data_IF_773296906512
#
_entry.id   IF_773296906512
#
_cell.length_a   1.000
_cell.length_b   1.000
_cell.length_c   1.000
_cell.angle_alpha   90.00
_cell.angle_beta   90.00
_cell.angle_gamma   90.00
#
_symmetry.space_group_name_H-M   'P 1'
#
loop_
_entity.id
_entity.type
_entity.pdbx_description
1 polymer ?
#
# COMPACT_ATOMS: atom_id res chain seq x y z
N UNK A 1 -26.20 69.27 -16.12
CA UNK A 1 -25.52 68.33 -16.83
C UNK A 1 -25.19 66.88 -16.17
N UNK A 2 -26.51 65.99 -15.87
CA UNK A 2 -26.25 64.93 -15.60
C UNK A 2 -27.13 63.74 -16.22
N UNK A 3 -26.63 62.86 -16.83
CA UNK A 3 -27.40 61.53 -17.73
C UNK A 3 -26.34 61.07 -18.00
N UNK A 4 -25.93 59.74 -18.76
CA UNK A 4 -26.77 58.45 -18.22
C UNK A 4 -25.25 57.40 -18.59
N UNK A 5 -24.95 57.01 -17.55
CA UNK A 5 -23.61 55.70 -17.73
C UNK A 5 -23.87 53.90 -17.32
N UNK A 6 -24.42 53.86 -18.33
CA UNK A 6 -25.17 52.45 -17.86
C UNK A 6 -23.96 51.50 -18.30
N UNK A 7 -22.88 50.91 -17.66
CA UNK A 7 -22.31 49.59 -18.20
C UNK A 7 -23.63 48.01 -18.58
N UNK A 8 -23.93 47.80 -19.79
CA UNK A 8 -24.46 46.65 -19.61
C UNK A 8 -23.68 45.22 -19.38
N UNK A 9 -24.22 44.96 -18.36
CA UNK A 9 -23.92 43.57 -17.45
C UNK A 9 -24.41 42.09 -18.50
N UNK A 10 -23.27 41.65 -19.28
CA UNK A 10 -23.79 40.55 -20.13
C UNK A 10 -23.19 39.52 -19.36
N UNK A 11 -24.11 38.81 -18.31
CA UNK A 11 -24.39 37.60 -17.47
C UNK A 11 -23.54 36.56 -18.05
N UNK A 12 -22.46 36.03 -18.81
CA UNK A 12 -21.72 34.75 -19.49
C UNK A 12 -21.59 33.85 -18.82
N UNK A 13 -23.43 33.22 -18.93
CA UNK A 13 -23.33 31.94 -17.34
C UNK A 13 -23.47 30.85 -19.09
N UNK A 14 -22.18 30.61 -19.25
CA UNK A 14 -22.13 29.35 -20.25
C UNK A 14 -22.68 28.18 -19.22
N UNK A 15 -23.50 27.50 -19.40
CA UNK A 15 -23.93 26.14 -18.60
C UNK A 15 -23.07 24.99 -19.29
N UNK A 16 -22.21 24.50 -18.46
CA UNK A 16 -21.49 23.55 -19.26
C UNK A 16 -22.27 22.30 -18.86
N UNK A 17 -22.86 21.90 -20.43
CA UNK A 17 -23.06 21.06 -20.42
C UNK A 17 -22.15 19.64 -19.95
N UNK A 18 -23.05 18.48 -19.02
CA UNK A 18 -22.74 17.21 -17.86
C UNK A 18 -21.46 16.89 -18.75
N UNK A 19 -20.35 16.08 -18.94
CA UNK A 19 -19.67 15.85 -19.63
C UNK A 19 -20.31 14.21 -19.91
N UNK A 20 -20.43 13.83 -21.04
CA UNK A 20 -20.91 12.34 -21.39
C UNK A 20 -20.06 11.38 -21.10
N UNK A 21 -20.81 11.01 -20.28
CA UNK A 21 -19.83 9.34 -19.75
C UNK A 21 -20.00 8.47 -20.56
N UNK A 22 -19.34 8.39 -21.33
CA UNK A 22 -18.65 7.25 -21.79
C UNK A 22 -18.12 6.18 -20.91
N UNK A 23 -19.28 5.09 -21.61
CA UNK A 23 -18.42 4.09 -20.49
C UNK A 23 -17.32 3.52 -21.40
N UNK A 24 -16.17 2.89 -20.36
CA UNK A 24 -14.76 2.93 -21.13
C UNK A 24 -14.93 1.63 -22.03
N UNK A 25 -13.81 1.77 -23.06
CA UNK A 25 -14.20 0.90 -24.21
C UNK A 25 -12.86 -0.35 -23.94
N UNK A 26 -12.69 0.00 -22.41
CA UNK A 26 -11.42 -0.96 -22.08
C UNK A 26 -11.82 -1.97 -20.65
N UNK A 27 -11.59 -2.76 -20.36
CA UNK A 27 -12.10 -4.35 -19.55
C UNK A 27 -11.56 -3.72 -18.21
N UNK A 28 -13.27 -3.07 -17.65
CA UNK A 28 -13.26 -2.84 -16.42
C UNK A 28 -12.75 -3.88 -15.48
N UNK A 29 -12.16 -3.23 -14.46
CA UNK A 29 -11.04 -4.49 -13.84
C UNK A 29 -12.00 -4.33 -12.19
N UNK A 30 -12.33 -5.67 -12.05
CA UNK A 30 -13.17 -5.93 -10.49
C UNK A 30 -12.25 -5.99 -9.49
N UNK A 31 -12.15 -4.41 -9.43
CA UNK A 31 -11.24 -4.09 -7.51
C UNK A 31 -11.55 -4.66 -6.30
N UNK A 32 -11.59 -5.82 -6.12
CA UNK A 32 -11.83 -6.33 -5.40
C UNK A 32 -11.86 -5.79 -3.51
N UNK A 33 -12.56 -5.76 -2.67
CA UNK A 33 -12.03 -5.55 -1.39
C UNK A 33 -13.35 -6.80 -0.44
N UNK A 34 -12.78 -6.25 1.10
CA UNK A 34 -13.76 -7.78 1.64
C UNK A 34 -15.10 -7.62 1.38
N UNK A 35 -16.10 -6.36 1.42
CA UNK A 35 -17.29 -5.98 1.32
C UNK A 35 -18.21 -6.15 -0.05
N UNK A 36 -16.82 -6.41 -0.96
CA UNK A 36 -17.62 -6.52 -2.27
C UNK A 36 -16.78 -5.85 -3.42
N UNK A 37 -17.15 -5.49 -4.51
CA UNK A 37 -16.42 -5.06 -5.52
C UNK A 37 -16.38 -3.81 -6.39
N UNK A 38 -16.05 -2.85 -6.67
CA UNK A 38 -15.83 -2.22 -7.75
C UNK A 38 -15.52 -2.30 -9.33
N UNK A 39 -15.46 -1.65 -10.06
CA UNK A 39 -15.57 -1.41 -11.39
C UNK A 39 -15.26 -0.52 -12.14
N UNK A 40 -14.05 -0.50 -11.74
CA UNK A 40 -12.49 0.19 -12.09
C UNK A 40 -11.72 0.87 -13.28
N UNK A 41 -11.90 1.77 -13.65
CA UNK A 41 -11.23 2.06 -14.59
C UNK A 41 -9.55 2.03 -14.27
N UNK A 42 -8.36 1.53 -14.91
CA UNK A 42 -7.21 1.08 -14.45
C UNK A 42 -6.67 2.17 -14.71
N UNK A 43 -6.42 3.07 -15.98
CA UNK A 43 -5.90 4.28 -16.30
C UNK A 43 -6.07 5.20 -15.37
N UNK A 44 -7.22 5.37 -14.42
CA UNK A 44 -7.60 6.73 -13.60
C UNK A 44 -6.70 6.67 -12.71
N UNK A 45 -6.73 5.43 -11.93
CA UNK A 45 -6.87 5.18 -10.36
C UNK A 45 -4.91 4.68 -10.61
N UNK A 46 -4.55 5.20 -9.27
CA UNK A 46 -3.22 4.26 -8.53
C UNK A 46 -4.04 3.70 -7.20
N UNK A 47 -4.15 2.58 -7.29
CA UNK A 47 -3.88 1.34 -6.46
C UNK A 47 -2.97 1.91 -5.14
N UNK A 48 -3.44 2.61 -3.75
CA UNK A 48 -2.37 3.29 -3.02
C UNK A 48 -3.50 2.71 -1.69
N UNK A 49 -4.38 1.49 -1.91
CA UNK A 49 -5.14 0.78 -0.50
C UNK A 49 -3.79 0.56 0.25
N UNK A 50 -4.38 0.94 1.96
CA UNK A 50 -3.38 0.32 2.98
C UNK A 50 -4.52 -0.59 3.88
N UNK A 51 -4.52 -1.95 3.77
CA UNK A 51 -5.14 -2.73 5.25
C UNK A 51 -4.92 -2.84 6.54
N UNK A 52 -5.31 -2.21 7.28
CA UNK A 52 -4.76 -2.50 8.70
C UNK A 52 -5.46 -2.93 9.60
N UNK A 53 -5.31 -4.18 10.39
CA UNK A 53 -5.92 -5.37 10.97
C UNK A 53 -5.21 -5.10 12.24
N UNK A 54 -6.03 -4.81 13.44
CA UNK A 54 -5.59 -5.08 14.83
C UNK A 54 -6.19 -6.20 15.10
N UNK A 55 -5.01 -6.41 16.19
CA UNK A 55 -5.20 -8.21 16.81
C UNK A 55 -5.46 -7.52 18.12
N UNK A 56 -7.31 -7.93 18.76
CA UNK A 56 -7.37 -7.78 19.93
C UNK A 56 -7.58 -6.09 19.82
N UNK A 57 -7.95 -5.22 20.88
CA UNK A 57 -8.45 -3.85 21.51
C UNK A 57 -7.36 -2.83 21.10
N UNK A 58 -7.44 -1.90 20.65
CA UNK A 58 -6.38 -1.01 19.61
C UNK A 58 -5.44 -0.66 21.56
N UNK A 59 -5.89 -0.49 22.21
CA UNK A 59 -5.34 -0.01 23.26
C UNK A 59 -4.23 -1.05 23.69
N UNK A 60 -4.67 -2.58 23.54
CA UNK A 60 -3.72 -3.86 23.97
C UNK A 60 -3.14 -4.63 22.71
N UNK A 61 -3.32 -4.17 21.89
CA UNK A 61 -2.81 -4.84 21.06
C UNK A 61 -1.31 -4.68 20.87
N UNK A 62 -0.78 -6.25 20.75
CA UNK A 62 0.61 -5.99 20.68
C UNK A 62 0.73 -6.73 19.37
N UNK A 63 0.09 -6.56 18.57
CA UNK A 63 0.33 -6.82 17.41
C UNK A 63 -0.92 -6.32 15.97
N UNK A 64 -0.20 -5.34 15.51
CA UNK A 64 -1.16 -4.64 14.36
C UNK A 64 -0.69 -5.17 12.75
N UNK A 65 -1.04 -5.75 12.08
CA UNK A 65 -0.55 -5.81 10.72
C UNK A 65 -1.54 -4.84 9.62
N UNK A 66 -0.02 -4.28 8.50
CA UNK A 66 -0.72 -3.50 7.26
C UNK A 66 -0.38 -4.26 6.44
N UNK A 67 -1.08 -4.05 5.16
CA UNK A 67 -0.67 -4.68 3.86
C UNK A 67 -0.53 -3.26 3.01
N UNK A 68 -0.06 -2.74 2.43
CA UNK A 68 0.10 -1.68 1.52
C UNK A 68 0.29 -1.86 0.06
N UNK A 69 0.30 -1.32 -0.60
CA UNK A 69 0.49 -1.31 -2.34
C UNK A 69 1.69 0.26 -2.56
N UNK A 70 3.13 -0.52 -3.08
CA UNK A 70 3.72 0.52 -3.92
C UNK A 70 4.17 0.12 -5.19
N UNK A 71 4.79 0.67 -5.43
CA UNK A 71 5.67 0.41 -7.05
C UNK A 71 7.30 0.57 -6.68
N UNK A 72 7.30 -0.02 -8.07
CA UNK A 72 9.10 0.55 -7.95
C UNK A 72 9.08 1.60 -8.74
N UNK A 73 10.58 2.38 -8.92
CA UNK A 73 10.95 3.25 -9.77
C UNK A 73 11.59 2.43 -11.38
N UNK A 74 11.32 2.89 -12.40
CA UNK A 74 11.76 2.83 -13.70
C UNK A 74 13.10 1.79 -13.69
N UNK A 75 13.56 0.67 -13.43
CA UNK A 75 14.25 -0.66 -13.76
C UNK A 75 14.77 -1.01 -12.58
N UNK A 76 14.04 -0.73 -11.06
CA UNK A 76 14.88 -0.99 -10.03
C UNK A 76 13.69 -2.28 -9.39
N UNK A 77 15.16 -3.25 -9.14
CA UNK A 77 14.51 -4.41 -8.17
C UNK A 77 14.47 -4.31 -6.86
N UNK A 78 14.07 -5.38 -6.46
CA UNK A 78 13.69 -5.56 -5.00
C UNK A 78 14.48 -5.31 -4.05
N UNK A 79 16.14 -5.53 -4.02
CA UNK A 79 17.01 -5.20 -3.24
C UNK A 79 17.24 -3.76 -2.84
N UNK A 80 17.05 -2.89 -4.30
CA UNK A 80 17.14 -1.25 -4.53
C UNK A 80 16.05 -0.82 -3.85
N UNK A 81 14.86 -1.09 -4.10
CA UNK A 81 13.65 -0.77 -3.68
C UNK A 81 13.19 -0.64 -2.07
N UNK A 82 14.10 -1.93 -1.59
CA UNK A 82 13.90 -1.96 -0.06
C UNK A 82 14.88 -1.09 0.36
N UNK A 83 16.17 -0.94 0.15
CA UNK A 83 17.05 0.36 0.30
C UNK A 83 16.87 1.53 0.67
N UNK A 84 15.68 1.86 -0.29
CA UNK A 84 15.28 3.36 -0.69
C UNK A 84 14.20 2.98 -0.06
N UNK A 85 13.27 2.38 0.59
CA UNK A 85 12.45 2.41 1.43
C UNK A 85 13.07 2.45 2.91
N UNK A 86 13.95 2.00 2.96
CA UNK A 86 14.78 2.32 4.36
C UNK A 86 15.37 3.51 4.78
N UNK A 87 15.86 4.08 3.43
CA UNK A 87 16.35 5.62 3.48
C UNK A 87 15.28 6.64 3.63
N UNK A 88 14.07 6.11 2.89
CA UNK A 88 12.63 7.20 3.48
C UNK A 88 12.33 7.19 4.70
N UNK A 89 11.99 5.83 5.67
CA UNK A 89 11.93 5.85 7.03
C UNK A 89 13.00 6.56 7.75
N UNK A 90 14.05 6.24 7.45
CA UNK A 90 15.59 7.26 8.27
C UNK A 90 15.25 9.07 8.40
N UNK A 91 14.78 9.11 7.13
CA UNK A 91 14.16 10.54 6.94
C UNK A 91 13.10 10.82 7.10
N UNK A 92 11.94 10.34 6.93
CA UNK A 92 10.77 10.94 7.84
C UNK A 92 10.64 10.16 9.47
N UNK A 93 11.24 9.26 9.70
CA UNK A 93 11.08 8.41 11.36
C UNK A 93 12.46 8.74 12.36
N UNK A 94 12.09 9.80 12.94
CA UNK A 94 13.37 10.17 14.28
C UNK A 94 13.84 8.63 14.67
N UNK A 95 15.09 7.82 15.17
CA UNK A 95 15.29 7.40 15.56
C UNK A 95 14.91 5.69 15.24
N UNK A 96 14.88 5.74 13.58
CA UNK A 96 14.16 4.90 12.87
C UNK A 96 16.05 4.12 12.87
N UNK A 97 16.20 2.89 13.12
CA UNK A 97 16.87 2.03 13.20
C UNK A 97 16.67 0.42 12.53
N UNK A 98 17.20 -0.09 11.77
CA UNK A 98 17.23 -1.14 11.06
C UNK A 98 18.33 -2.43 11.84
N UNK A 99 17.60 -3.33 12.31
CA UNK A 99 18.18 -4.21 13.01
C UNK A 99 18.72 -5.29 12.23
N UNK A 100 18.06 -6.04 11.06
CA UNK A 100 17.83 -6.92 10.91
C UNK A 100 16.89 -6.93 9.00
N UNK A 101 18.04 -7.43 7.90
CA UNK A 101 17.11 -7.64 6.43
C UNK A 101 17.55 -9.36 6.45
N UNK A 102 16.38 -9.34 5.55
CA UNK A 102 16.91 -10.72 5.16
C UNK A 102 15.60 -11.44 4.10
N UNK A 103 15.34 -12.20 3.42
CA UNK A 103 15.07 -13.18 2.66
C UNK A 103 13.83 -13.81 2.88
N UNK A 104 12.54 -13.66 2.73
CA UNK A 104 10.88 -14.26 2.82
C UNK A 104 10.46 -14.99 1.26
N UNK A 105 9.49 -15.24 1.99
CA UNK A 105 8.30 -16.11 1.29
C UNK A 105 6.96 -16.01 1.03
N UNK A 106 6.20 -15.68 0.65
CA UNK A 106 4.94 -14.90 0.39
C UNK A 106 4.44 -15.71 -0.83
N UNK A 107 3.36 -16.54 0.36
CA UNK A 107 2.44 -17.94 -0.32
C UNK A 107 3.30 -19.00 -0.21
N UNK A 108 2.55 -20.11 -1.16
CA UNK A 108 3.38 -21.40 -0.73
C UNK A 108 3.20 -21.80 -2.44
N UNK A 109 3.87 -23.32 -3.04
CA UNK A 109 3.82 -24.17 -4.07
C UNK A 109 4.87 -23.12 -5.24
N UNK A 110 4.26 -22.93 -6.32
CA UNK A 110 4.66 -22.44 -7.70
C UNK A 110 4.21 -20.98 -7.99
N UNK A 111 2.93 -20.44 -7.41
CA UNK A 111 2.63 -19.14 -7.35
C UNK A 111 3.64 -18.25 -5.81
N UNK A 112 4.57 -18.72 -5.20
CA UNK A 112 5.36 -18.54 -4.35
C UNK A 112 6.24 -17.19 -4.58
N UNK A 113 5.84 -15.83 -4.17
CA UNK A 113 7.15 -15.16 -4.67
C UNK A 113 8.00 -14.66 -3.40
N UNK A 114 9.10 -14.85 -4.09
CA UNK A 114 10.62 -14.91 -3.12
C UNK A 114 10.25 -12.67 -3.22
N UNK A 115 10.50 -12.69 -1.71
CA UNK A 115 10.22 -11.16 -0.84
C UNK A 115 11.96 -11.15 0.25
N UNK A 116 11.87 -9.90 0.55
CA UNK A 116 12.97 -9.48 1.26
C UNK A 116 12.54 -8.59 2.58
N UNK A 117 12.60 -8.95 3.70
CA UNK A 117 12.32 -8.43 4.80
C UNK A 117 13.65 -7.35 5.49
N UNK A 118 12.71 -6.58 6.27
CA UNK A 118 13.69 -5.69 7.86
C UNK A 118 12.86 -6.06 8.65
N UNK A 119 13.81 -5.77 10.06
CA UNK A 119 13.14 -5.66 11.32
C UNK A 119 14.15 -4.60 11.74
N UNK A 120 13.09 -3.33 12.16
CA UNK A 120 13.11 -2.02 12.46
C UNK A 120 12.80 -2.33 13.93
N UNK A 121 13.48 -0.86 14.40
CA UNK A 121 13.06 -0.14 15.43
C UNK A 121 12.57 1.14 15.63
N UNK A 122 11.46 1.38 16.10
CA UNK A 122 11.22 3.32 15.72
C UNK A 122 10.71 3.70 17.50
N UNK A 123 11.09 4.78 17.50
CA UNK A 123 10.53 5.26 18.82
C UNK A 123 9.46 6.29 18.51
N UNK A 124 8.02 6.49 19.26
CA UNK A 124 7.10 6.68 19.90
C UNK A 124 5.73 7.46 20.95
N UNK A 125 6.34 8.43 20.90
CA UNK A 125 5.47 8.76 22.49
C UNK A 125 6.67 8.59 24.05
N UNK A 126 7.93 8.44 23.51
CA UNK A 126 8.74 7.52 24.27
C UNK A 126 9.10 6.18 24.30
N UNK A 127 8.36 5.54 24.13
CA UNK A 127 8.27 3.95 23.79
C UNK A 127 8.49 3.55 22.24
N UNK A 128 9.28 2.44 22.48
CA UNK A 128 10.17 1.84 21.55
C UNK A 128 9.27 0.85 21.04
N UNK A 129 9.04 0.86 19.47
CA UNK A 129 7.78 -0.23 18.49
C UNK A 129 9.00 -0.90 17.85
N UNK A 130 9.01 -2.19 17.68
CA UNK A 130 9.84 -3.40 16.88
C UNK A 130 8.81 -3.71 15.29
N UNK A 131 9.58 -3.36 14.52
CA UNK A 131 8.19 -3.69 13.17
C UNK A 131 9.31 -4.46 12.44
N UNK A 132 8.45 -5.61 11.69
CA UNK A 132 8.88 -6.54 10.78
C UNK A 132 8.26 -5.50 9.16
N UNK A 133 8.73 -5.57 8.74
CA UNK A 133 8.29 -4.85 6.95
C UNK A 133 8.57 -6.63 6.29
N UNK A 134 8.07 -6.99 5.32
CA UNK A 134 8.26 -7.67 3.96
C UNK A 134 7.90 -7.00 2.61
N UNK A 135 8.21 -6.97 1.99
CA UNK A 135 8.62 -6.56 0.12
C UNK A 135 8.19 -8.14 -0.63
N UNK A 136 7.14 -7.78 -1.38
CA UNK A 136 7.39 -8.75 -2.22
C UNK A 136 6.68 -8.11 -3.36
N UNK A 137 7.92 -8.43 -4.85
CA UNK A 137 7.65 -7.94 -6.39
C UNK A 137 6.84 -9.08 -6.84
N UNK A 138 5.81 -8.14 -7.38
CA UNK A 138 4.49 -8.86 -7.97
C UNK A 138 4.30 -9.50 -9.45
N UNK A 139 4.14 -10.63 -9.78
CA UNK A 139 4.39 -10.98 -11.02
C UNK A 139 3.29 -10.51 -12.42
N UNK A 140 2.79 -10.94 -13.25
CA UNK A 140 1.85 -10.80 -14.11
C UNK A 140 0.74 -10.94 -13.56
N UNK A 141 -0.72 -9.77 -13.08
CA UNK A 141 -0.65 -8.90 -14.12
C UNK A 141 -0.39 -7.37 -13.72
N UNK A 142 0.68 -7.89 -12.27
CA UNK A 142 0.94 -6.65 -11.55
C UNK A 142 2.02 -6.37 -11.33
N UNK A 143 2.74 -6.64 -12.78
CA UNK A 143 4.26 -6.20 -12.51
C UNK A 143 4.48 -5.05 -12.45
N UNK A 144 6.11 -4.63 -11.54
CA UNK A 144 6.52 -2.75 -11.49
C UNK A 144 5.55 -2.84 -10.29
N UNK A 145 4.73 -3.57 -9.19
CA UNK A 145 3.56 -3.16 -7.87
C UNK A 145 4.47 -4.00 -6.70
N UNK A 146 4.72 -3.23 -5.72
CA UNK A 146 4.67 -4.13 -4.46
C UNK A 146 3.90 -4.17 -3.98
N UNK A 147 3.80 -5.37 -2.95
CA UNK A 147 3.22 -5.44 -1.96
C UNK A 147 3.33 -5.74 -0.50
N UNK A 148 3.45 -4.25 0.44
CA UNK A 148 4.40 -4.42 1.65
C UNK A 148 3.72 -5.12 2.58
N UNK A 149 4.21 -6.25 3.83
CA UNK A 149 3.26 -6.53 4.98
C UNK A 149 4.01 -5.98 5.68
N UNK A 150 3.31 -5.37 6.95
CA UNK A 150 4.16 -4.61 7.64
C UNK A 150 3.77 -5.16 9.29
N UNK A 151 4.05 -6.13 10.76
CA UNK A 151 3.71 -6.02 11.95
C UNK A 151 4.42 -5.32 12.66
N UNK A 152 3.55 -4.65 13.44
CA UNK A 152 4.35 -4.20 14.36
C UNK A 152 3.95 -4.29 15.62
N UNK A 153 4.68 -4.13 17.10
CA UNK A 153 4.40 -4.22 18.12
C UNK A 153 5.35 -3.68 19.01
N UNK A 154 4.90 -3.66 20.23
CA UNK A 154 5.87 -3.32 21.53
C UNK A 154 6.99 -4.24 22.25
N UNK A 155 7.19 -5.30 21.39
CA UNK A 155 7.66 -6.62 22.31
C UNK A 155 8.98 -6.86 21.13
N UNK A 156 10.36 -6.95 21.07
CA UNK A 156 11.19 -7.68 20.70
C UNK A 156 10.64 -8.96 19.79
N UNK A 157 11.11 -9.36 18.29
CA UNK A 157 10.75 -10.58 18.00
C UNK A 157 11.74 -11.63 18.64
N UNK A 158 10.57 -12.70 19.07
CA UNK A 158 11.08 -14.04 19.07
C UNK A 158 10.74 -15.37 18.23
N UNK A 159 10.85 -15.94 18.28
CA UNK A 159 10.74 -17.79 17.83
C UNK A 159 9.55 -17.75 17.33
N UNK A 160 8.69 -17.34 18.11
CA UNK A 160 7.08 -17.76 18.57
C UNK A 160 6.11 -16.85 17.11
N UNK A 161 6.86 -15.70 17.67
CA UNK A 161 6.45 -14.10 16.41
C UNK A 161 6.86 -14.75 15.13
N UNK A 162 8.13 -15.31 14.77
CA UNK A 162 9.03 -15.35 13.14
C UNK A 162 8.06 -16.59 12.62
N UNK A 163 7.75 -17.17 13.33
CA UNK A 163 6.60 -18.80 13.87
C UNK A 163 5.28 -18.37 12.97
N UNK A 164 4.79 -17.59 13.51
CA UNK A 164 3.71 -16.60 13.24
C UNK A 164 3.24 -15.90 12.23
N UNK A 165 5.02 -14.77 11.71
CA UNK A 165 4.54 -14.15 10.58
C UNK A 165 4.88 -15.29 9.71
N UNK A 166 5.59 -16.42 9.34
CA UNK A 166 6.16 -16.87 8.07
C UNK A 166 4.36 -17.95 7.79
N UNK A 167 4.06 -18.79 8.82
CA UNK A 167 2.69 -19.10 8.56
C UNK A 167 1.73 -18.16 7.68
N UNK A 168 1.83 -16.52 8.57
CA UNK A 168 0.64 -16.12 7.52
C UNK A 168 1.18 -15.19 6.43
N UNK A 169 2.67 -15.65 6.07
CA UNK A 169 2.80 -15.12 4.65
C UNK A 169 2.74 -15.91 3.74
N UNK A 170 3.00 -17.59 4.66
CA UNK A 170 2.73 -18.41 3.73
C UNK A 170 1.26 -18.86 3.33
N UNK A 171 -0.06 -18.72 4.15
CA UNK A 171 -1.32 -17.92 3.35
C UNK A 171 -1.47 -17.57 3.27
N UNK A 172 -0.92 -16.71 1.74
CA UNK A 172 -1.33 -15.99 1.49
C UNK A 172 -1.10 -16.64 -0.25
N UNK A 173 -2.67 -16.25 -0.42
CA UNK A 173 -3.25 -16.99 -2.40
C UNK A 173 -3.28 -15.87 -2.99
N UNK A 174 -2.06 -15.19 -4.35
CA UNK A 174 -2.90 -14.80 -4.76
C UNK A 174 -3.62 -15.50 -5.57
N UNK A 175 -4.87 -14.20 -6.06
CA UNK A 175 -6.00 -14.21 -6.99
C UNK A 175 -5.49 -14.60 -8.12
N UNK A 176 -5.91 -15.76 -8.59
CA UNK A 176 -5.96 -16.24 -10.55
C UNK A 176 -6.54 -15.05 -10.79
N UNK A 177 -5.63 -14.94 -11.95
CA UNK A 177 -6.62 -14.14 -13.23
C UNK A 177 -7.78 -14.49 -13.16
N UNK A 178 -8.92 -13.30 -13.70
CA UNK A 178 -10.14 -13.79 -14.34
C UNK A 178 -9.85 -14.81 -15.74
N UNK A 179 -10.75 -15.83 -15.92
CA UNK A 179 -10.64 -16.50 -17.08
C UNK A 179 -10.98 -15.60 -18.45
#
# INVERSE_FOLDING_TARGET
MQEDNAPSDRTNTQHRKPRDFHPPKAPMRDYLFNEGCLDLDPVRFTDRTANILILGAPETSGFNLTIARDRFEPGEALPAYVTRQIGVMAKNIKGHKVLRRGACVLGAGEAALAGEFIDATQPTAGQTFFQRQAAFALGEPFRGRVLVFSATRKRPFDAEFDARWSALLAGFRPRAPAP
#
